data_IF_955377722578
#
_entry.id   IF_955377722578
#
_cell.length_a   1.000
_cell.length_b   1.000
_cell.length_c   1.000
_cell.angle_alpha   90.00
_cell.angle_beta   90.00
_cell.angle_gamma   90.00
#
_symmetry.space_group_name_H-M   'P 1'
#
loop_
_entity.id
_entity.type
_entity.pdbx_description
1 polymer ?
#
# COMPACT_ATOMS: atom_id res chain seq x y z
N UNK A 1 8.86 14.40 20.62
CA UNK A 1 9.94 14.12 19.66
C UNK A 1 8.88 12.02 19.29
N UNK A 2 7.61 11.90 19.65
CA UNK A 2 7.18 11.06 20.24
C UNK A 2 6.38 10.14 19.42
N UNK A 3 5.39 10.76 18.25
CA UNK A 3 4.60 10.58 17.25
C UNK A 3 5.63 9.48 16.36
N UNK A 4 6.53 9.56 16.08
CA UNK A 4 7.61 8.71 14.60
C UNK A 4 7.57 7.28 15.49
N UNK A 5 8.31 7.26 16.28
CA UNK A 5 8.70 6.30 17.24
C UNK A 5 7.95 5.30 17.36
N UNK A 6 6.51 6.18 17.71
CA UNK A 6 4.67 4.89 18.11
C UNK A 6 4.48 4.24 17.06
N UNK A 7 4.88 4.96 15.67
CA UNK A 7 4.64 4.18 14.40
C UNK A 7 5.21 3.63 13.45
N UNK A 8 6.40 3.33 14.22
CA UNK A 8 7.40 2.13 13.96
C UNK A 8 7.23 0.94 14.66
N UNK A 9 6.87 1.28 16.08
CA UNK A 9 6.61 0.07 16.80
C UNK A 9 5.07 -0.55 16.19
N UNK A 10 3.94 -0.01 15.81
CA UNK A 10 2.87 -0.35 15.26
C UNK A 10 3.02 -0.80 13.59
N UNK A 11 4.26 -0.87 13.17
CA UNK A 11 4.94 -0.81 11.54
C UNK A 11 5.08 -2.68 12.58
N UNK A 12 6.23 -2.53 13.29
CA UNK A 12 6.26 -4.26 13.76
C UNK A 12 5.40 -4.69 13.92
N UNK A 13 4.69 -4.49 15.23
CA UNK A 13 3.20 -5.57 15.27
C UNK A 13 2.68 -5.73 14.07
N UNK A 14 1.98 -4.66 13.43
CA UNK A 14 1.40 -5.27 12.34
C UNK A 14 2.34 -6.23 11.25
N UNK A 15 3.56 -6.07 11.41
CA UNK A 15 4.45 -7.60 10.63
C UNK A 15 4.14 -8.50 11.49
N UNK A 16 4.35 -8.87 12.83
CA UNK A 16 4.46 -9.74 13.65
C UNK A 16 3.07 -10.67 13.70
N UNK A 17 1.97 -9.76 13.25
CA UNK A 17 1.02 -10.57 13.06
C UNK A 17 0.16 -10.93 11.83
N UNK A 18 0.96 -10.36 11.20
CA UNK A 18 0.82 -10.41 9.43
C UNK A 18 1.30 -12.01 9.36
N UNK A 19 2.34 -12.41 9.97
CA UNK A 19 3.54 -13.74 10.05
C UNK A 19 2.74 -14.42 10.70
N UNK A 20 2.43 -14.19 11.91
CA UNK A 20 1.74 -15.54 12.92
C UNK A 20 0.19 -15.83 11.83
N UNK A 21 -0.48 -14.46 11.17
CA UNK A 21 -1.54 -15.58 10.24
C UNK A 21 -0.80 -15.98 9.14
N UNK A 22 -0.20 -16.25 8.82
CA UNK A 22 0.31 -16.46 7.66
C UNK A 22 0.75 -17.97 7.78
N UNK A 23 1.07 -17.64 8.73
CA UNK A 23 1.81 -19.44 9.67
C UNK A 23 0.63 -20.05 9.79
N UNK A 24 -0.70 -19.52 10.43
CA UNK A 24 -1.28 -20.11 11.24
C UNK A 24 -2.53 -20.52 9.44
N UNK A 25 -2.42 -19.84 8.71
CA UNK A 25 -2.99 -20.21 7.65
C UNK A 25 -2.51 -21.71 6.98
N UNK A 26 -0.78 -21.66 6.78
CA UNK A 26 -0.23 -22.72 6.19
C UNK A 26 -0.89 -23.90 6.93
N UNK A 27 -0.90 -24.24 7.96
CA UNK A 27 -1.45 -25.43 9.03
C UNK A 27 -3.26 -25.36 8.28
N UNK A 28 -4.01 -24.39 7.46
CA UNK A 28 -5.42 -24.47 7.21
C UNK A 28 -5.45 -25.29 5.82
N UNK A 29 -4.49 -24.75 5.38
CA UNK A 29 -4.13 -25.42 4.06
C UNK A 29 -3.80 -26.83 4.08
N UNK A 30 -2.83 -26.95 4.77
CA UNK A 30 -2.11 -28.37 5.18
C UNK A 30 -3.59 -29.16 5.38
N UNK A 31 -4.15 -28.60 6.80
CA UNK A 31 -5.62 -29.48 7.11
C UNK A 31 -6.93 -29.85 5.87
N UNK A 32 -7.14 -28.72 5.00
CA UNK A 32 -7.87 -28.65 3.91
C UNK A 32 -7.49 -29.52 3.08
N UNK A 33 -5.81 -30.02 2.65
CA UNK A 33 -5.56 -30.76 1.55
C UNK A 33 -5.33 -32.48 2.22
N UNK A 34 -5.51 -32.70 3.46
CA UNK A 34 -5.52 -33.82 4.32
C UNK A 34 -7.25 -33.88 4.36
N UNK A 35 -7.95 -32.98 4.42
CA UNK A 35 -9.55 -33.36 4.25
C UNK A 35 -9.97 -33.77 2.98
N UNK A 36 -9.45 -33.13 2.10
CA UNK A 36 -9.58 -33.77 0.79
C UNK A 36 -9.08 -35.09 -0.09
N UNK A 37 -8.18 -35.23 0.76
CA UNK A 37 -7.57 -36.79 0.18
C UNK A 37 -7.92 -37.97 1.22
N UNK A 38 -8.49 -37.74 2.38
CA UNK A 38 -9.33 -38.87 3.35
C UNK A 38 -11.05 -38.62 2.23
N UNK A 39 -11.26 -38.40 1.72
CA UNK A 39 -12.57 -37.89 1.35
C UNK A 39 -12.66 -38.26 -0.62
N UNK A 40 -13.35 -38.96 -1.40
CA UNK A 40 -13.83 -39.27 -2.59
C UNK A 40 -14.21 -38.10 -3.37
N UNK A 41 -15.32 -37.32 -2.65
CA UNK A 41 -16.28 -36.42 -2.91
C UNK A 41 -15.97 -35.35 -2.11
N UNK A 42 -15.53 -34.22 -2.78
CA UNK A 42 -14.87 -32.66 -2.41
C UNK A 42 -16.73 -32.45 -1.85
N UNK A 43 -17.39 -32.56 -2.63
CA UNK A 43 -18.93 -31.57 -2.74
C UNK A 43 -19.57 -31.32 -1.22
N UNK A 44 -19.54 -32.87 -0.64
CA UNK A 44 -20.04 -33.23 0.17
C UNK A 44 -19.01 -33.40 1.56
N UNK A 45 -18.12 -32.55 1.25
CA UNK A 45 -16.67 -32.92 2.58
C UNK A 45 -17.27 -31.66 3.39
N UNK A 46 -17.67 -31.57 4.82
CA UNK A 46 -17.79 -30.64 5.47
C UNK A 46 -16.70 -30.37 6.41
N UNK A 47 -16.03 -31.17 6.43
CA UNK A 47 -14.37 -30.67 6.88
C UNK A 47 -13.67 -29.95 5.83
N UNK A 48 -13.36 -30.29 4.52
CA UNK A 48 -13.11 -29.47 3.48
C UNK A 48 -13.40 -27.93 3.82
N UNK A 49 -14.85 -28.09 2.87
CA UNK A 49 -15.68 -26.51 3.41
C UNK A 49 -15.42 -25.34 4.86
N UNK A 50 -15.03 -26.20 5.93
CA UNK A 50 -14.70 -25.50 6.92
C UNK A 50 -13.41 -25.23 6.91
N UNK A 51 -12.52 -25.78 6.57
CA UNK A 51 -11.19 -25.29 6.08
C UNK A 51 -11.21 -24.67 4.94
N UNK A 52 -11.48 -24.41 3.92
CA UNK A 52 -11.78 -23.45 3.02
C UNK A 52 -12.26 -22.43 3.75
N UNK A 53 -13.40 -22.37 4.04
CA UNK A 53 -13.74 -21.04 4.85
C UNK A 53 -13.22 -20.37 6.21
N UNK A 54 -12.22 -21.58 6.77
CA UNK A 54 -11.39 -21.09 7.52
C UNK A 54 -10.19 -20.13 6.95
N UNK A 55 -9.41 -20.60 5.71
CA UNK A 55 -8.69 -20.39 4.75
C UNK A 55 -9.19 -18.97 3.99
N UNK A 56 -10.07 -18.60 3.49
CA UNK A 56 -10.73 -17.53 3.14
C UNK A 56 -10.84 -16.62 3.89
N UNK A 57 -10.96 -16.39 5.67
CA UNK A 57 -11.41 -15.89 7.19
C UNK A 57 -9.87 -15.11 7.11
N UNK A 58 -8.51 -16.44 7.07
CA UNK A 58 -7.24 -15.75 6.84
C UNK A 58 -6.89 -14.92 5.67
N UNK A 59 -7.30 -15.18 4.70
CA UNK A 59 -6.78 -14.22 3.77
C UNK A 59 -7.50 -13.08 3.50
N UNK A 60 -8.54 -13.05 4.14
CA UNK A 60 -9.16 -11.64 4.29
C UNK A 60 -8.39 -10.60 5.82
N UNK A 61 -8.19 -11.37 6.49
CA UNK A 61 -7.49 -10.88 7.29
C UNK A 61 -6.26 -10.31 7.08
N UNK A 62 -5.07 -11.00 6.79
CA UNK A 62 -3.96 -11.25 5.60
C UNK A 62 -4.19 -9.79 5.36
N UNK A 63 -4.89 -9.82 4.11
CA UNK A 63 -5.29 -8.30 2.68
C UNK A 63 -4.96 -7.32 3.74
N UNK A 64 -6.28 -7.13 4.88
CA UNK A 64 -6.61 -5.86 5.34
C UNK A 64 -5.43 -5.46 6.36
N UNK A 65 -4.44 -6.39 7.09
CA UNK A 65 -3.34 -5.56 7.62
C UNK A 65 -2.73 -5.38 6.59
N UNK A 66 -2.12 -5.81 5.51
CA UNK A 66 -1.45 -5.55 4.46
C UNK A 66 -1.55 -4.15 3.93
N UNK A 67 -3.03 -3.89 4.05
CA UNK A 67 -3.62 -2.73 3.49
C UNK A 67 -3.46 -1.35 4.62
N UNK A 68 -3.71 -1.64 6.05
CA UNK A 68 -3.28 -0.46 6.80
C UNK A 68 -1.60 -0.20 7.01
N UNK A 69 -0.97 -1.46 6.73
CA UNK A 69 0.61 -1.25 7.06
C UNK A 69 0.80 -0.61 5.89
N UNK A 70 0.78 -0.50 4.71
CA UNK A 70 0.34 0.17 3.71
C UNK A 70 0.09 1.49 3.47
N UNK A 71 -1.01 1.53 4.08
CA UNK A 71 -1.47 3.07 4.42
C UNK A 71 -0.30 4.29 5.55
N UNK A 72 -0.17 3.37 6.68
CA UNK A 72 1.05 3.92 7.39
C UNK A 72 2.50 4.38 6.91
N UNK A 73 3.11 2.95 6.09
CA UNK A 73 3.86 3.44 4.94
C UNK A 73 4.11 4.66 4.57
N UNK A 74 2.70 5.22 3.72
CA UNK A 74 2.14 6.51 3.27
C UNK A 74 2.45 7.42 4.11
N UNK A 75 1.40 7.28 4.80
CA UNK A 75 1.62 8.67 5.59
C UNK A 75 3.21 9.17 6.50
N UNK A 76 3.99 7.43 6.25
CA UNK A 76 5.49 8.45 7.11
C UNK A 76 6.48 8.84 6.07
N UNK A 77 6.07 8.66 4.82
CA UNK A 77 6.52 9.18 3.74
C UNK A 77 6.47 10.87 4.00
N UNK A 78 7.81 11.51 4.25
CA UNK A 78 7.70 13.21 3.59
C UNK A 78 7.34 13.26 2.38
N UNK A 79 6.09 14.55 2.35
CA UNK A 79 5.54 14.56 1.45
C UNK A 79 6.91 15.94 0.90
N UNK A 80 7.81 15.70 0.05
CA UNK A 80 8.26 16.62 -0.60
C UNK A 80 7.39 17.74 -1.17
N UNK A 81 7.95 18.58 -0.82
CA UNK A 81 7.59 19.93 -0.90
C UNK A 81 7.71 20.05 -2.54
N UNK A 82 6.47 21.17 -2.96
CA UNK A 82 7.13 21.38 -4.41
C UNK A 82 8.06 22.22 -4.45
N UNK A 83 9.46 22.00 -5.10
CA UNK A 83 10.77 23.37 -4.56
C UNK A 83 10.04 24.29 -6.16
N UNK A 84 9.20 25.48 -5.47
CA UNK A 84 9.20 26.59 -6.16
C UNK A 84 10.71 26.97 -6.84
N UNK A 85 10.31 26.40 -8.22
CA UNK A 85 11.40 26.60 -9.11
C UNK A 85 11.30 28.18 -9.65
N UNK A 86 11.72 29.13 -8.62
CA UNK A 86 12.13 30.64 -8.85
C UNK A 86 13.53 30.50 -9.39
N UNK A 87 12.40 30.11 -10.95
CA UNK A 87 13.55 31.17 -12.22
C UNK A 87 12.57 32.00 -12.72
N UNK A 88 12.70 33.15 -12.09
CA UNK A 88 12.12 34.41 -12.30
C UNK A 88 13.43 34.93 -13.60
N UNK A 89 12.64 34.23 -14.32
CA UNK A 89 13.23 34.89 -15.89
C UNK A 89 13.26 36.48 -15.97
N UNK A 90 14.30 36.82 -15.80
CA UNK A 90 14.25 38.95 -15.73
C UNK A 90 14.23 39.04 -17.07
N UNK A 91 12.83 39.35 -17.02
CA UNK A 91 12.16 40.15 -18.74
C UNK A 91 12.89 41.11 -18.50
N UNK A 92 14.13 41.37 -19.85
CA UNK A 92 14.76 42.31 -20.10
C UNK A 92 14.05 43.65 -20.76
N UNK A 93 13.84 44.70 -19.57
CA UNK A 93 12.66 45.57 -20.39
C UNK A 93 13.84 46.31 -21.90
N UNK A 94 12.63 45.99 -22.96
CA UNK A 94 12.95 45.96 -24.50
C UNK A 94 12.87 48.06 -24.23
N UNK A 95 14.03 48.15 -24.48
CA UNK A 95 14.42 49.81 -24.51
C UNK A 95 13.61 50.22 -25.94
N UNK A 96 12.61 50.98 -25.50
CA UNK A 96 11.91 51.28 -26.16
C UNK A 96 12.00 52.74 -27.20
N UNK A 97 13.29 53.11 -27.38
CA UNK A 97 14.13 53.98 -27.82
C UNK A 97 14.53 53.85 -29.77
N UNK A 98 14.51 52.62 -29.50
CA UNK A 98 15.13 51.86 -31.04
C UNK A 98 13.97 51.17 -31.95
N UNK A 99 12.62 51.80 -31.90
CA UNK A 99 11.22 51.29 -32.58
C UNK A 99 11.33 52.03 -33.78
N UNK A 100 11.84 51.73 -35.07
CA UNK A 100 11.28 52.57 -36.17
C UNK A 100 9.92 53.13 -35.75
N UNK A 101 9.59 54.14 -35.89
CA UNK A 101 8.48 54.79 -35.62
C UNK A 101 8.24 55.24 -37.49
N UNK A 102 6.80 54.50 -38.24
CA UNK A 102 6.55 54.70 -39.41
C UNK A 102 7.14 54.24 -40.79
N UNK A 103 6.81 53.76 -41.88
CA UNK A 103 5.39 54.12 -42.14
C UNK A 103 4.38 52.53 -42.51
N UNK A 104 3.15 53.05 -42.40
CA UNK A 104 2.04 52.51 -43.01
C UNK A 104 1.78 53.58 -44.01
N UNK A 105 2.21 53.46 -45.17
CA UNK A 105 1.20 54.50 -46.39
C UNK A 105 1.59 53.25 -47.87
#
# INVERSE_FOLDING_TARGET
MDGKNKEKTKIEELRERIAELQEERKHVILEKGLSAQENNDLRENAQYDFWDRKEHNYNSRIAKLTHDLELLKIRLKPKKSPKRSTKKERIEKIDLKNIPKSKWL
#
